data_IF_457079064863
#
_entry.id   IF_457079064863
#
_cell.length_a   1.000
_cell.length_b   1.000
_cell.length_c   1.000
_cell.angle_alpha   90.00
_cell.angle_beta   90.00
_cell.angle_gamma   90.00
#
_symmetry.space_group_name_H-M   'P 1'
#
loop_
_entity.id
_entity.type
_entity.pdbx_description
1 polymer ?
#
# COMPACT_ATOMS: atom_id res chain seq x y z
N UNK A 1 -1.02 -30.90 0.52
CA UNK A 1 -1.65 -29.62 0.39
C UNK A 1 -0.69 -28.67 1.47
N UNK A 2 0.15 -27.95 0.50
CA UNK A 2 0.99 -26.34 1.34
C UNK A 2 -0.18 -25.35 2.08
N UNK A 3 -0.63 -25.32 3.23
CA UNK A 3 -1.35 -24.48 3.39
C UNK A 3 -0.85 -23.06 3.14
N UNK A 4 -1.54 -22.21 1.83
CA UNK A 4 -1.10 -21.24 1.60
C UNK A 4 -1.57 -20.01 2.20
N UNK A 5 -0.45 -19.74 2.98
CA UNK A 5 -0.42 -18.53 4.04
C UNK A 5 -0.55 -17.06 3.67
N UNK A 6 -1.23 -16.53 3.98
CA UNK A 6 -1.20 -14.88 3.18
C UNK A 6 -1.58 -13.40 4.35
N UNK A 7 -1.14 -12.77 4.09
CA UNK A 7 -1.52 -11.22 5.23
C UNK A 7 -1.49 -10.26 4.41
N UNK A 8 -2.42 -9.40 5.22
CA UNK A 8 -2.47 -8.21 5.13
C UNK A 8 -1.31 -7.46 5.43
N UNK A 9 -1.04 -6.17 4.00
CA UNK A 9 -0.52 -5.12 4.86
C UNK A 9 -1.21 -4.10 5.56
N UNK A 10 -0.09 -4.08 6.96
CA UNK A 10 -1.00 -2.83 7.74
C UNK A 10 -0.33 -1.39 7.51
N UNK A 11 -0.82 -0.49 8.10
CA UNK A 11 -0.22 0.67 9.05
C UNK A 11 0.12 0.50 9.88
N UNK A 12 1.67 0.44 10.35
CA UNK A 12 2.14 0.61 11.96
C UNK A 12 1.88 1.67 12.81
N UNK A 13 0.63 1.49 13.55
CA UNK A 13 -0.30 2.38 14.14
C UNK A 13 0.78 2.96 15.65
N UNK A 14 1.97 3.07 15.76
CA UNK A 14 3.05 3.65 16.48
C UNK A 14 3.91 4.92 15.39
N UNK A 15 3.69 4.56 14.07
CA UNK A 15 4.01 5.66 13.68
C UNK A 15 2.93 7.03 12.81
N UNK A 16 3.82 8.02 13.28
CA UNK A 16 2.96 9.33 13.22
C UNK A 16 2.05 9.80 11.41
N UNK A 17 1.17 9.76 11.30
CA UNK A 17 0.80 10.03 10.11
C UNK A 17 1.48 11.14 9.28
N UNK A 18 2.08 10.89 8.18
CA UNK A 18 2.01 12.07 7.52
C UNK A 18 0.72 12.65 7.05
N UNK A 19 0.73 13.72 7.09
CA UNK A 19 -0.36 14.92 6.84
C UNK A 19 -0.13 15.48 5.15
N UNK A 20 -1.06 15.28 4.67
CA UNK A 20 -0.50 16.26 3.41
C UNK A 20 -1.47 17.11 3.93
N UNK A 21 -0.43 18.52 3.53
CA UNK A 21 -0.65 19.73 3.16
C UNK A 21 -1.21 20.65 2.60
N UNK A 22 -1.67 20.09 1.40
CA UNK A 22 -3.18 20.79 0.76
C UNK A 22 -4.16 20.03 0.18
N UNK A 23 -5.23 20.01 0.33
CA UNK A 23 -6.74 19.95 0.14
C UNK A 23 -6.46 19.42 -1.75
N UNK A 24 -5.45 19.73 -2.36
CA UNK A 24 -5.30 19.61 -3.59
C UNK A 24 -4.59 18.04 -3.85
N UNK A 25 -3.76 17.84 -3.00
CA UNK A 25 -3.13 16.43 -3.17
C UNK A 25 -3.99 14.94 -2.88
N UNK A 26 -4.67 15.25 -1.92
CA UNK A 26 -6.04 14.41 -1.35
C UNK A 26 -7.28 13.84 -2.78
N UNK A 27 -7.82 15.13 -3.79
CA UNK A 27 -8.31 15.30 -4.75
C UNK A 27 -7.95 14.44 -5.69
N UNK A 28 -6.58 14.52 -5.89
CA UNK A 28 -5.26 13.94 -6.94
C UNK A 28 -5.33 12.23 -7.07
N UNK A 29 -4.79 12.22 -5.14
CA UNK A 29 -4.45 10.98 -5.05
C UNK A 29 -5.53 10.06 -4.24
N UNK A 30 -6.79 9.53 -4.90
CA UNK A 30 -7.86 8.97 -3.71
C UNK A 30 -7.44 7.88 -3.54
N UNK A 31 -7.97 8.03 -2.28
CA UNK A 31 -7.88 6.53 -0.99
C UNK A 31 -8.21 4.96 -1.51
N UNK A 32 -8.97 4.72 -2.83
CA UNK A 32 -9.26 4.50 -3.18
C UNK A 32 -8.62 4.56 -5.38
N UNK A 33 -7.82 3.87 -5.51
CA UNK A 33 -7.19 3.92 -6.87
C UNK A 33 -7.60 2.93 -7.68
N UNK A 34 -8.76 3.63 -8.65
CA UNK A 34 -9.22 2.67 -9.75
C UNK A 34 -8.15 3.17 -10.97
N UNK A 35 -8.30 2.25 -11.99
CA UNK A 35 -7.93 2.73 -13.60
C UNK A 35 -7.49 3.56 -13.58
N UNK A 36 -8.87 4.56 -13.86
CA UNK A 36 -8.95 6.07 -14.09
C UNK A 36 -8.63 7.23 -13.84
N UNK A 37 -8.37 6.86 -11.73
CA UNK A 37 -7.54 7.49 -11.22
C UNK A 37 -6.24 8.03 -11.38
N UNK A 38 -5.95 6.25 -11.57
CA UNK A 38 -4.69 5.93 -11.57
C UNK A 38 -3.68 6.67 -13.29
N UNK A 39 -4.58 6.54 -14.43
CA UNK A 39 -3.99 6.95 -15.87
C UNK A 39 -4.18 8.47 -15.83
N UNK A 40 -5.01 8.97 -14.87
CA UNK A 40 -5.08 10.79 -14.72
C UNK A 40 -3.87 10.64 -13.96
N UNK A 41 -2.78 10.04 -13.10
CA UNK A 41 -1.71 10.73 -12.33
C UNK A 41 -0.73 10.68 -13.44
N UNK A 42 -0.37 12.10 -13.65
CA UNK A 42 1.28 12.62 -14.28
C UNK A 42 1.96 12.14 -12.67
N UNK A 43 3.42 12.55 -13.51
CA UNK A 43 4.44 12.53 -12.90
C UNK A 43 4.03 13.88 -11.71
N UNK A 44 4.24 13.58 -10.46
CA UNK A 44 3.79 14.93 -9.78
C UNK A 44 4.81 15.11 -8.08
N UNK A 45 4.56 15.91 -7.86
CA UNK A 45 5.15 16.74 -6.67
C UNK A 45 3.87 16.67 -5.35
N UNK A 46 4.19 16.10 -4.26
CA UNK A 46 3.42 16.42 -3.25
C UNK A 46 3.89 16.53 -2.30
N UNK A 47 3.28 18.16 -1.05
CA UNK A 47 4.08 18.30 -0.09
C UNK A 47 3.39 17.56 1.28
N UNK A 48 3.82 18.07 1.80
CA UNK A 48 3.89 16.99 3.63
C UNK A 48 4.33 17.69 4.76
N UNK A 49 3.64 17.84 5.55
CA UNK A 49 3.87 18.29 7.10
C UNK A 49 5.21 17.65 7.62
N UNK A 50 6.24 18.42 7.57
CA UNK A 50 7.14 17.31 8.61
C UNK A 50 7.03 17.48 9.97
N UNK A 51 6.82 16.30 11.29
CA UNK A 51 6.56 16.31 12.33
C UNK A 51 7.40 16.31 12.90
N UNK A 52 8.94 16.13 12.39
CA UNK A 52 9.85 16.06 12.92
C UNK A 52 10.38 14.01 13.33
N UNK A 53 10.19 13.44 12.13
CA UNK A 53 10.45 12.12 12.17
C UNK A 53 11.95 12.06 11.81
N UNK A 54 12.83 10.71 12.30
CA UNK A 54 13.90 10.47 11.69
C UNK A 54 13.78 10.00 11.05
N UNK A 55 12.94 8.88 10.47
CA UNK A 55 12.95 8.10 9.07
C UNK A 55 11.84 8.62 8.87
N UNK A 56 11.28 8.03 6.63
CA UNK A 56 10.22 8.33 6.04
C UNK A 56 9.77 6.78 6.45
N UNK A 57 8.46 6.44 6.39
CA UNK A 57 8.14 4.89 6.09
C UNK A 57 7.63 4.69 5.07
N UNK A 58 8.37 3.01 4.69
CA UNK A 58 8.66 2.42 3.61
C UNK A 58 7.38 2.38 2.60
N UNK A 59 6.48 2.16 3.41
CA UNK A 59 5.10 2.53 2.72
C UNK A 59 4.23 3.29 3.47
N UNK A 60 3.35 4.12 2.23
CA UNK A 60 1.98 4.99 2.65
C UNK A 60 0.89 4.29 2.43
N UNK A 61 -0.01 4.38 3.04
CA UNK A 61 -1.51 3.86 3.17
C UNK A 61 -2.21 5.23 2.76
N UNK A 62 -2.14 6.10 3.41
CA UNK A 62 -2.49 7.73 2.71
C UNK A 62 -1.56 8.52 2.46
N UNK A 63 -2.47 9.57 1.47
CA UNK A 63 -3.92 9.62 0.88
C UNK A 63 -4.65 8.52 -0.36
N UNK A 64 -2.91 7.61 -0.20
CA UNK A 64 -3.49 6.50 -1.20
C UNK A 64 -2.09 5.72 -1.07
N UNK A 65 -2.12 4.19 -1.43
CA UNK A 65 -1.06 3.41 -0.95
C UNK A 65 -0.15 3.75 -1.85
N UNK A 66 0.98 4.01 -1.11
CA UNK A 66 2.53 4.24 -2.25
C UNK A 66 3.31 3.23 -1.42
N UNK A 67 4.22 3.49 -2.57
CA UNK A 67 5.57 2.51 -1.76
C UNK A 67 6.93 3.51 -1.83
N UNK A 68 7.94 3.30 -1.13
CA UNK A 68 9.36 4.12 -1.42
C UNK A 68 10.09 3.04 -2.95
N UNK A 69 11.41 4.44 -3.28
CA UNK A 69 11.72 3.77 -4.42
C UNK A 69 12.37 2.62 -4.14
N UNK A 70 13.21 2.22 -3.15
CA UNK A 70 13.61 1.26 -2.54
C UNK A 70 13.09 -0.03 -2.90
N UNK A 71 11.42 0.28 -2.70
CA UNK A 71 10.71 -1.13 -2.59
C UNK A 71 10.23 -1.23 -3.99
N UNK A 72 9.88 -0.30 -4.87
CA UNK A 72 9.91 -0.76 -6.81
C UNK A 72 10.53 -1.83 -7.27
N UNK A 73 11.55 -2.59 -7.32
CA UNK A 73 11.68 -3.32 -8.20
C UNK A 73 11.47 -4.55 -7.20
N UNK A 74 11.33 -4.87 -6.38
CA UNK A 74 11.16 -5.80 -5.29
C UNK A 74 9.76 -6.34 -5.66
N UNK A 75 8.88 -5.37 -5.54
CA UNK A 75 7.32 -5.17 -6.24
C UNK A 75 6.75 -5.43 -7.11
N UNK A 76 7.93 -5.19 -8.33
CA UNK A 76 7.99 -5.46 -9.62
C UNK A 76 8.37 -7.08 -9.99
N UNK A 77 9.30 -7.77 -8.90
CA UNK A 77 9.68 -8.81 -8.57
C UNK A 77 8.71 -9.83 -8.65
N UNK A 78 8.26 -9.40 -8.12
CA UNK A 78 7.06 -10.17 -6.89
C UNK A 78 5.93 -10.46 -7.62
N UNK A 79 5.24 -8.85 -8.21
CA UNK A 79 3.73 -8.72 -9.17
C UNK A 79 4.13 -8.33 -10.62
N UNK A 80 4.88 -8.81 -11.79
CA UNK A 80 5.47 -8.06 -12.48
C UNK A 80 4.59 -7.31 -13.78
N UNK A 81 3.32 -8.29 -13.62
CA UNK A 81 1.72 -7.23 -13.59
C UNK A 81 1.12 -5.71 -13.49
N UNK A 82 2.23 -5.73 -12.09
CA UNK A 82 1.47 -3.74 -11.68
C UNK A 82 2.54 -3.12 -12.01
N UNK A 83 1.61 -1.81 -12.27
CA UNK A 83 1.53 -0.72 -12.72
C UNK A 83 2.42 -0.03 -11.83
N UNK A 84 3.04 1.44 -11.98
CA UNK A 84 3.78 2.67 -11.28
C UNK A 84 3.57 3.56 -11.41
N UNK A 85 3.89 4.84 -10.63
CA UNK A 85 3.72 6.13 -11.19
C UNK A 85 4.29 6.88 -10.29
N UNK A 86 5.09 7.49 -10.29
CA UNK A 86 6.17 8.18 -9.29
C UNK A 86 5.57 9.63 -8.88
N UNK A 87 5.91 9.69 -7.57
CA UNK A 87 5.61 10.51 -7.02
C UNK A 87 6.37 10.91 -6.26
N UNK A 88 7.42 12.26 -6.29
CA UNK A 88 8.30 13.12 -5.51
C UNK A 88 7.76 13.70 -3.90
N UNK A 89 7.86 13.36 -2.91
CA UNK A 89 7.59 14.12 -1.80
C UNK A 89 8.17 14.92 -1.21
N UNK A 90 7.65 16.46 -1.04
CA UNK A 90 8.58 17.64 -0.39
C UNK A 90 8.09 17.73 0.57
N UNK A 91 8.70 17.97 1.79
CA UNK A 91 8.40 18.50 3.29
C UNK A 91 8.27 20.66 3.34
N UNK A 92 6.97 20.97 3.36
CA UNK A 92 6.34 22.59 2.86
C UNK A 92 7.61 22.97 4.00
N UNK A 93 7.90 22.87 5.10
CA UNK A 93 8.75 23.68 6.18
C UNK A 93 9.95 23.73 5.59
N UNK A 94 10.83 22.63 5.00
CA UNK A 94 12.09 22.61 4.99
C UNK A 94 12.49 22.97 3.32
N UNK A 95 13.18 23.53 3.56
CA UNK A 95 13.78 24.04 2.38
C UNK A 95 15.67 23.58 2.29
N UNK A 96 15.81 22.43 3.39
CA UNK A 96 17.20 21.98 3.33
C UNK A 96 16.96 20.60 2.50
N UNK A 97 18.85 20.69 2.35
CA UNK A 97 19.14 19.60 1.35
C UNK A 97 19.01 18.22 1.49
N UNK A 98 18.51 17.94 2.32
CA UNK A 98 18.27 16.32 2.76
C UNK A 98 17.56 15.46 1.63
N UNK A 99 17.85 14.06 1.09
CA UNK A 99 17.51 13.74 -0.20
C UNK A 99 16.02 13.42 -0.04
N UNK A 100 15.47 14.00 -0.90
CA UNK A 100 13.45 14.03 -1.01
C UNK A 100 13.06 12.90 -1.23
N UNK A 101 12.22 11.77 -0.58
CA UNK A 101 12.25 10.41 -0.92
C UNK A 101 11.29 10.70 -2.59
N UNK A 102 11.53 9.55 -2.90
CA UNK A 102 10.23 9.11 -4.38
C UNK A 102 9.56 7.98 -3.76
N UNK A 103 8.40 8.46 -3.98
CA UNK A 103 7.16 7.25 -3.91
C UNK A 103 6.99 6.86 -5.29
N UNK A 104 6.44 5.65 -5.32
CA UNK A 104 5.36 4.86 -7.01
C UNK A 104 4.30 4.34 -5.76
N UNK A 105 3.03 5.27 -6.64
CA UNK A 105 1.88 4.94 -6.35
C UNK A 105 1.39 3.60 -7.19
N UNK A 106 1.90 2.32 -6.52
CA UNK A 106 1.37 1.02 -7.46
C UNK A 106 0.28 1.13 -7.87
N UNK A 107 -0.01 0.21 -9.37
CA UNK A 107 -1.73 -0.02 -9.48
C UNK A 107 -1.77 -1.47 -10.05
N UNK A 108 -2.54 -2.13 -9.40
CA UNK A 108 -2.91 -3.60 -9.12
C UNK A 108 -4.59 -3.48 -9.74
N UNK A 109 -5.37 -3.79 -10.54
CA UNK A 109 -6.76 -3.59 -10.41
C UNK A 109 -7.44 -4.64 -9.26
N UNK A 110 -8.51 -4.46 -8.98
CA UNK A 110 -9.52 -4.65 -7.74
C UNK A 110 -9.28 -6.34 -8.33
N UNK A 111 -9.37 -7.50 -7.42
CA UNK A 111 -9.78 -8.60 -7.38
C UNK A 111 -10.84 -9.00 -6.61
N UNK A 112 -11.96 -9.58 -7.07
CA UNK A 112 -12.97 -10.33 -6.14
C UNK A 112 -12.84 -11.65 -5.63
N UNK A 113 -12.09 -11.43 -4.19
CA UNK A 113 -11.02 -12.16 -3.68
C UNK A 113 -11.74 -12.88 -2.73
N UNK A 114 -12.58 -11.65 -1.84
CA UNK A 114 -12.92 -11.67 -0.66
C UNK A 114 -13.91 -13.19 -0.44
N UNK A 115 -13.39 -13.88 0.73
CA UNK A 115 -14.76 -15.02 1.25
C UNK A 115 -16.13 -14.57 1.85
N UNK A 116 -16.70 -14.64 2.19
CA UNK A 116 -18.13 -14.76 2.80
C UNK A 116 -18.30 -14.72 3.76
N UNK A 117 -16.81 -15.36 4.75
CA UNK A 117 -16.38 -15.58 6.11
C UNK A 117 -15.78 -13.66 6.69
N UNK A 118 -15.70 -13.06 5.31
CA UNK A 118 -14.77 -12.01 6.24
C UNK A 118 -15.72 -10.87 7.16
N UNK A 119 -15.43 -10.42 8.07
CA UNK A 119 -15.72 -9.66 8.53
C UNK A 119 -15.95 -8.39 8.36
N UNK A 120 -16.92 -7.49 8.56
CA UNK A 120 -16.97 -6.04 7.90
C UNK A 120 -17.56 -5.60 8.80
N UNK A 121 -16.66 -4.20 9.92
CA UNK A 121 -17.40 -3.18 10.73
C UNK A 121 -17.19 -2.34 9.86
N UNK A 122 -18.46 -1.27 10.22
CA UNK A 122 -18.21 -0.29 9.59
C UNK A 122 -17.54 -0.01 8.49
N UNK A 123 -17.59 -1.19 7.30
CA UNK A 123 -16.83 -0.62 6.19
C UNK A 123 -15.75 -1.02 6.02
N UNK A 124 -15.04 -0.99 6.84
CA UNK A 124 -13.45 -2.07 7.21
C UNK A 124 -13.92 -3.48 7.49
N UNK A 125 -12.45 -3.83 7.26
CA UNK A 125 -12.21 -5.37 7.65
C UNK A 125 -12.17 -5.55 9.04
N UNK A 126 -12.80 -6.24 9.75
CA UNK A 126 -12.29 -6.64 11.10
C UNK A 126 -11.64 -8.52 10.93
N UNK A 127 -11.71 -9.31 10.76
CA UNK A 127 -11.46 -11.13 10.00
C UNK A 127 -11.32 -10.95 8.55
N UNK A 128 -10.21 -10.83 8.01
CA UNK A 128 -10.51 -11.52 6.33
C UNK A 128 -10.35 -12.59 5.89
N UNK A 129 -10.68 -13.16 5.08
CA UNK A 129 -10.75 -14.39 4.50
C UNK A 129 -10.90 -14.33 3.01
N UNK A 130 -10.36 -15.16 2.20
CA UNK A 130 -9.67 -14.85 1.08
C UNK A 130 -10.07 -16.16 0.18
N UNK A 131 -10.81 -16.55 -0.85
CA UNK A 131 -11.24 -17.80 -1.91
C UNK A 131 -9.54 -18.46 -2.12
N UNK A 132 -9.68 -19.67 -2.21
CA UNK A 132 -8.58 -20.94 -2.37
C UNK A 132 -7.96 -19.88 -3.85
N UNK A 133 -9.17 -20.47 -4.52
CA UNK A 133 -9.21 -20.33 -5.98
C UNK A 133 -7.93 -18.92 -6.67
N UNK A 134 -8.45 -18.30 -5.51
CA UNK A 134 -7.71 -16.63 -6.23
C UNK A 134 -6.13 -16.53 -5.92
N UNK A 135 -5.62 -17.23 -4.64
CA UNK A 135 -4.48 -17.11 -4.50
C UNK A 135 -3.43 -18.48 -4.83
N UNK A 136 -4.11 -18.99 -6.02
CA UNK A 136 -2.98 -20.38 -6.22
C UNK A 136 -1.93 -19.37 -7.48
N UNK A 137 -2.01 -18.53 -8.33
CA UNK A 137 -1.64 -18.04 -9.24
C UNK A 137 -0.54 -16.70 -8.98
N UNK A 138 -1.15 -16.32 -7.65
CA UNK A 138 -1.22 -14.84 -7.41
C UNK A 138 0.02 -14.72 -6.02
N UNK A 139 0.82 -13.97 -6.11
CA UNK A 139 1.93 -13.61 -4.97
C UNK A 139 1.36 -11.96 -4.48
N UNK A 140 0.74 -11.11 -5.14
CA UNK A 140 -0.01 -9.98 -4.25
C UNK A 140 -1.36 -9.94 -5.25
N UNK A 141 -2.47 -9.99 -4.39
CA UNK A 141 -3.69 -9.31 -4.35
C UNK A 141 -4.28 -8.12 -4.18
N UNK A 142 -4.93 -7.21 -4.70
CA UNK A 142 -5.60 -5.75 -4.30
C UNK A 142 -7.31 -6.24 -4.14
N UNK A 143 -7.55 -5.70 -3.05
CA UNK A 143 -9.09 -5.92 -2.96
C UNK A 143 -9.38 -4.70 -2.04
N UNK A 144 -11.02 -4.25 -2.35
CA UNK A 144 -11.36 -3.31 -1.35
C UNK A 144 -12.70 -3.53 -1.08
N UNK A 145 -13.05 -3.05 0.45
CA UNK A 145 -13.95 -2.62 1.17
C UNK A 145 -14.61 -1.65 0.82
N UNK A 146 -16.03 -0.81 1.37
CA UNK A 146 -16.71 0.23 1.32
C UNK A 146 -15.35 1.70 1.74
N UNK A 147 -14.81 0.83 3.11
CA UNK A 147 -14.38 1.79 3.89
C UNK A 147 -12.36 1.83 4.09
N UNK A 148 -12.16 0.25 3.29
CA UNK A 148 -10.87 0.02 3.30
C UNK A 148 -10.06 -0.50 1.87
N UNK A 149 -9.31 -0.20 1.58
CA UNK A 149 -8.33 -0.63 0.52
C UNK A 149 -7.64 -1.67 0.87
N UNK A 150 -7.64 -2.80 0.41
CA UNK A 150 -6.80 -3.79 0.89
C UNK A 150 -5.60 -4.62 -0.20
N UNK A 151 -4.37 -4.60 0.46
CA UNK A 151 -3.15 -4.89 -0.31
C UNK A 151 -3.04 -6.13 0.98
N UNK A 152 -3.07 -7.63 -0.10
CA UNK A 152 -3.01 -8.41 0.44
C UNK A 152 -1.99 -9.33 -0.34
N UNK A 153 -0.65 -10.16 0.19
CA UNK A 153 0.18 -10.65 -0.15
C UNK A 153 -0.07 -12.01 0.58
N UNK A 154 1.31 -13.25 -0.08
CA UNK A 154 1.28 -14.43 0.20
C UNK A 154 2.46 -14.26 1.28
N UNK A 155 2.75 -15.25 1.87
CA UNK A 155 4.17 -16.23 2.24
C UNK A 155 5.65 -15.46 1.96
N UNK A 156 5.38 -15.63 0.59
CA UNK A 156 6.43 -15.70 -0.16
C UNK A 156 6.90 -14.38 -0.47
N UNK A 157 6.14 -13.10 -0.51
CA UNK A 157 6.24 -12.14 -0.64
C UNK A 157 6.11 -11.46 0.80
N UNK A 158 5.87 -12.09 1.61
CA UNK A 158 5.84 -11.36 2.85
C UNK A 158 7.34 -11.79 3.72
N UNK A 159 8.08 -12.57 3.29
CA UNK A 159 9.36 -12.74 3.40
C UNK A 159 10.47 -12.09 2.60
N UNK A 160 10.07 -11.52 1.28
CA UNK A 160 10.79 -10.82 0.41
C UNK A 160 10.56 -9.57 1.33
N UNK A 161 9.66 -8.88 1.75
CA UNK A 161 9.63 -7.66 2.08
C UNK A 161 10.37 -7.27 3.72
N UNK A 162 9.95 -8.68 4.49
CA UNK A 162 10.66 -8.43 6.20
C UNK A 162 12.18 -8.35 5.35
N UNK A 163 12.71 -9.37 4.75
CA UNK A 163 14.19 -9.53 4.82
C UNK A 163 14.85 -7.85 4.65
N UNK A 164 13.87 -7.08 4.57
CA UNK A 164 14.55 -5.65 4.37
C UNK A 164 14.28 -4.60 5.39
N UNK A 165 14.24 -5.39 6.41
CA UNK A 165 13.72 -4.45 7.88
C UNK A 165 12.92 -3.35 7.34
N UNK A 166 11.51 -3.60 7.17
CA UNK A 166 10.82 -2.34 6.40
C UNK A 166 10.08 -1.64 7.98
N UNK A 167 10.10 -0.04 7.09
CA UNK A 167 9.48 0.80 8.22
C UNK A 167 8.47 1.29 8.23
N UNK A 168 7.50 1.37 9.20
CA UNK A 168 5.69 1.87 9.08
C UNK A 168 4.92 0.79 8.74
N UNK A 169 5.31 -0.80 8.84
CA UNK A 169 4.12 -1.25 8.20
C UNK A 169 4.12 -3.04 9.32
N UNK A 170 3.08 -3.19 9.58
CA UNK A 170 2.68 -4.10 9.89
C UNK A 170 1.65 -5.17 9.07
N UNK A 171 2.10 -6.63 9.28
CA UNK A 171 1.42 -7.55 8.45
C UNK A 171 0.65 -8.76 9.64
N UNK A 172 -0.99 -8.35 9.00
CA UNK A 172 -2.20 -9.45 10.21
C UNK A 172 -1.63 -10.70 8.96
N UNK A 173 -1.79 -11.56 9.97
CA UNK A 173 -2.31 -13.03 8.75
C UNK A 173 -3.80 -13.19 8.60
N UNK A 174 -3.82 -13.22 7.19
CA UNK A 174 -5.62 -13.67 7.36
C UNK A 174 -5.99 -15.39 6.85
N UNK A 175 -7.08 -15.63 6.48
CA UNK A 175 -7.62 -17.21 6.20
C UNK A 175 -7.77 -17.25 4.97
N UNK A 176 -8.05 -18.02 4.16
CA UNK A 176 -7.32 -18.90 2.63
C UNK A 176 -8.36 -20.01 3.16
N UNK A 177 -10.00 -19.89 2.50
CA UNK A 177 -10.95 -20.81 2.00
C UNK A 177 -11.62 -21.14 0.79
#
# INVERSE_FOLDING_TARGET
MVESEWFRLCKDREMPPIQSVKKLTQKKYPYFMDEQSFRALDEDVAYYEYQGWSMMPDILFEPTFMILDALQPVFRQIEPSMEYRGLQLYAAEKVDTSPVPLYWVPYLPYTDCLHEATEVVAGKAGRIAVREVCVQERRILHAKLPADDLWLISLEAAECLLRRQLVGITMERIEVM
#
